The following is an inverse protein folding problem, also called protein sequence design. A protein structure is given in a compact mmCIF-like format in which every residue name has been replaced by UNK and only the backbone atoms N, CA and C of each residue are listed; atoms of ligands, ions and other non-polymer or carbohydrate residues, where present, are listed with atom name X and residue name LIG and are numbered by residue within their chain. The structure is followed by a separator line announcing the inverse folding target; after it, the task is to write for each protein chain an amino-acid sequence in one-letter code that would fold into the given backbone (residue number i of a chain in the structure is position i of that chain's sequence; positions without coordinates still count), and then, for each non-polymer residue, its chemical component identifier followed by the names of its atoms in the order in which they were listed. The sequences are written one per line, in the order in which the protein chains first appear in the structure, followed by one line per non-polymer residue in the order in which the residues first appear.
data_IF_002977971412
#
_entry.id   IF_002977971412
#
_cell.length_a   1.000
_cell.length_b   1.000
_cell.length_c   1.000
_cell.angle_alpha   90.00
_cell.angle_beta   90.00
_cell.angle_gamma   90.00
#
_symmetry.space_group_name_H-M   'P 1'
#
loop_
_entity.id
_entity.type
_entity.pdbx_description
1 polymer ?
#
# COMPACT_ATOMS: atom_id res chain seq x y z
N UNK A 1 -8.43 -4.84 -40.58
CA UNK A 1 -7.33 -5.88 -40.45
C UNK A 1 -7.45 -6.16 -38.85
N UNK A 2 -7.65 -7.26 -38.82
CA UNK A 2 -8.01 -7.60 -36.87
C UNK A 2 -6.80 -7.56 -36.18
N UNK A 3 -6.58 -6.79 -35.25
CA UNK A 3 -5.47 -6.76 -34.43
C UNK A 3 -5.65 -8.55 -32.82
N UNK A 4 -5.05 -8.70 -33.48
CA UNK A 4 -4.97 -10.30 -32.40
C UNK A 4 -4.23 -10.45 -31.58
N UNK A 5 -4.06 -11.32 -30.44
CA UNK A 5 -3.46 -11.12 -28.72
C UNK A 5 -2.54 -11.40 -29.03
N UNK A 6 -1.58 -10.19 -28.91
CA UNK A 6 -0.07 -10.60 -28.25
C UNK A 6 0.39 -9.73 -27.43
N UNK A 7 -0.48 -8.53 -26.97
CA UNK A 7 0.11 -8.13 -25.54
C UNK A 7 -0.35 -8.80 -24.12
N UNK A 8 -0.84 -9.99 -24.37
CA UNK A 8 -0.93 -10.67 -23.07
C UNK A 8 0.32 -11.55 -22.76
N UNK A 9 1.14 -11.65 -23.33
CA UNK A 9 2.49 -12.49 -23.25
C UNK A 9 4.08 -11.52 -22.64
N UNK A 10 3.43 -10.36 -23.08
CA UNK A 10 4.98 -9.39 -22.50
C UNK A 10 4.77 -9.15 -21.29
N UNK A 11 3.37 -9.19 -20.77
CA UNK A 11 3.51 -8.67 -18.44
C UNK A 11 3.68 -10.04 -18.30
N UNK A 12 3.66 -10.89 -18.79
CA UNK A 12 4.22 -12.48 -17.92
C UNK A 12 5.21 -12.74 -17.55
N UNK A 13 6.50 -12.12 -18.13
CA UNK A 13 7.72 -12.50 -18.22
C UNK A 13 8.42 -12.20 -17.05
N UNK A 14 8.18 -10.91 -16.62
CA UNK A 14 8.38 -10.43 -15.11
C UNK A 14 7.52 -10.88 -13.64
N UNK A 15 6.89 -11.70 -13.88
CA UNK A 15 5.78 -12.74 -13.51
C UNK A 15 6.19 -13.57 -12.35
N UNK A 16 6.68 -14.13 -13.48
CA UNK A 16 7.00 -15.69 -13.16
C UNK A 16 8.34 -15.68 -12.24
N UNK A 17 8.89 -14.40 -11.73
CA UNK A 17 9.74 -14.25 -10.90
C UNK A 17 9.22 -13.72 -9.42
N UNK A 18 8.06 -13.47 -9.35
CA UNK A 18 7.24 -14.26 -8.22
C UNK A 18 6.98 -15.82 -8.18
N UNK A 19 8.05 -16.31 -7.44
CA UNK A 19 7.39 -18.01 -7.38
C UNK A 19 6.27 -18.06 -6.67
N UNK A 20 5.75 -18.38 -7.63
CA UNK A 20 4.34 -19.17 -7.11
C UNK A 20 2.83 -18.62 -7.71
N UNK A 21 3.29 -17.32 -8.43
CA UNK A 21 1.67 -16.62 -8.47
C UNK A 21 0.92 -17.27 -9.67
N UNK A 22 -0.50 -18.00 -9.55
CA UNK A 22 -1.17 -18.10 -10.66
C UNK A 22 -1.93 -17.20 -10.74
N UNK A 23 -2.24 -16.86 -12.38
CA UNK A 23 -3.30 -16.07 -12.87
C UNK A 23 -4.52 -16.90 -13.02
N UNK A 24 -5.72 -16.17 -12.57
CA UNK A 24 -7.11 -17.02 -13.00
C UNK A 24 -8.04 -15.82 -13.96
N UNK A 25 -8.42 -16.81 -14.98
CA UNK A 25 -9.09 -15.71 -15.90
C UNK A 25 -10.80 -15.60 -15.22
N UNK A 26 -11.80 -14.63 -15.16
CA UNK A 26 -12.66 -14.24 -14.98
C UNK A 26 -14.12 -13.92 -15.78
N UNK A 27 -14.72 -14.51 -15.60
CA UNK A 27 -16.25 -14.50 -16.54
C UNK A 27 -16.49 -13.45 -15.90
N UNK A 28 -17.45 -12.61 -16.74
CA UNK A 28 -17.93 -11.37 -16.40
C UNK A 28 -19.50 -11.64 -15.58
N UNK A 29 -20.11 -11.00 -14.81
CA UNK A 29 -21.07 -11.49 -13.98
C UNK A 29 -22.46 -11.07 -15.24
N UNK A 30 -23.11 -11.99 -14.71
CA UNK A 30 -24.26 -11.91 -15.68
C UNK A 30 -25.46 -10.46 -15.43
N UNK A 31 -25.75 -10.02 -16.39
CA UNK A 31 -26.57 -8.59 -16.13
C UNK A 31 -27.70 -8.78 -15.15
N UNK A 32 -27.79 -7.52 -14.58
CA UNK A 32 -28.68 -7.44 -13.42
C UNK A 32 -28.83 -8.07 -11.93
N UNK A 33 -27.34 -8.80 -11.69
CA UNK A 33 -27.00 -8.86 -10.11
C UNK A 33 -26.11 -7.56 -9.25
N UNK A 34 -26.13 -7.24 -8.46
CA UNK A 34 -25.72 -5.90 -7.41
C UNK A 34 -24.55 -6.99 -7.78
N UNK A 35 -23.31 -5.49 -8.36
CA UNK A 35 -22.35 -5.26 -8.41
C UNK A 35 -20.95 -5.63 -7.15
N UNK A 36 -20.92 -6.76 -6.86
CA UNK A 36 -19.99 -7.50 -5.55
C UNK A 36 -18.66 -6.69 -6.21
N UNK A 37 -17.71 -6.59 -4.94
CA UNK A 37 -17.01 -5.75 -4.92
C UNK A 37 -15.63 -6.61 -5.77
N UNK A 38 -15.09 -6.53 -6.54
CA UNK A 38 -14.01 -7.51 -6.94
C UNK A 38 -12.54 -7.65 -6.73
N UNK A 39 -12.33 -8.89 -6.77
CA UNK A 39 -11.16 -9.13 -5.57
C UNK A 39 -10.42 -9.47 -6.88
N UNK A 40 -8.75 -8.32 -6.81
CA UNK A 40 -7.99 -8.60 -7.55
C UNK A 40 -6.50 -9.77 -7.36
N UNK A 41 -6.86 -9.71 -6.30
CA UNK A 41 -6.20 -11.09 -5.41
C UNK A 41 -6.25 -11.84 -4.16
N UNK A 42 -5.80 -12.90 -4.21
CA UNK A 42 -5.63 -13.95 -2.90
C UNK A 42 -4.30 -14.22 -2.59
N UNK A 43 -3.87 -14.08 -1.10
CA UNK A 43 -2.93 -14.28 -0.79
C UNK A 43 -2.76 -15.65 0.43
N UNK A 44 -2.40 -16.27 0.49
CA UNK A 44 -2.51 -17.47 1.47
C UNK A 44 -0.82 -18.33 2.10
N UNK A 45 -0.94 -17.61 3.45
CA UNK A 45 0.36 -18.30 3.85
C UNK A 45 0.09 -19.41 4.58
N UNK A 46 1.21 -20.65 3.81
CA UNK A 46 1.13 -21.96 4.48
C UNK A 46 0.98 -21.86 6.26
N UNK A 47 1.35 -20.85 7.23
CA UNK A 47 1.26 -20.83 8.45
C UNK A 47 -0.73 -20.67 8.87
N UNK A 48 -1.56 -20.38 7.69
CA UNK A 48 -2.46 -19.52 7.59
C UNK A 48 -3.59 -20.02 6.56
N UNK A 49 -4.42 -21.12 7.00
CA UNK A 49 -4.95 -21.36 5.49
C UNK A 49 -6.03 -20.95 4.92
N UNK A 50 -6.34 -19.90 5.93
CA UNK A 50 -7.31 -19.14 5.55
C UNK A 50 -7.04 -17.95 4.37
N UNK A 51 -7.35 -18.00 2.95
CA UNK A 51 -7.16 -16.93 2.08
C UNK A 51 -7.18 -15.37 2.70
N UNK A 52 -6.31 -14.77 2.20
CA UNK A 52 -6.82 -13.19 2.36
C UNK A 52 -7.25 -12.25 0.74
N UNK A 53 -8.46 -11.90 0.87
CA UNK A 53 -8.63 -11.40 -0.33
C UNK A 53 -7.93 -9.20 -0.99
N UNK A 54 -7.59 -9.54 -1.96
CA UNK A 54 -6.90 -7.77 -1.78
C UNK A 54 -8.61 -7.65 -2.74
N UNK A 55 -9.38 -6.36 -2.37
CA UNK A 55 -10.63 -5.51 -3.36
C UNK A 55 -9.92 -5.01 -4.33
N UNK A 56 -10.96 -4.95 -5.08
CA UNK A 56 -10.58 -3.75 -6.03
C UNK A 56 -10.72 -2.15 -5.31
N UNK A 57 -11.59 -2.54 -4.64
CA UNK A 57 -12.11 -0.96 -3.93
C UNK A 57 -10.56 -0.55 -3.03
N UNK A 58 -10.36 -1.15 -2.63
CA UNK A 58 -9.05 -1.68 -1.57
C UNK A 58 -7.63 -0.80 -2.13
N UNK A 59 -7.13 -1.43 -3.15
CA UNK A 59 -6.49 -1.35 -4.42
C UNK A 59 -6.80 0.24 -5.14
N UNK A 60 -7.95 0.50 -5.27
CA UNK A 60 -8.38 2.00 -6.05
C UNK A 60 -7.80 3.27 -5.23
N UNK A 61 -8.43 3.33 -4.11
CA UNK A 61 -8.21 3.91 -2.36
C UNK A 61 -7.01 4.07 -2.47
N UNK A 62 -6.36 3.00 -2.14
CA UNK A 62 -4.78 2.96 -1.81
C UNK A 62 -4.00 3.59 -2.69
N UNK A 63 -4.35 2.85 -4.00
CA UNK A 63 -3.70 4.05 -5.39
C UNK A 63 -3.59 5.57 -5.14
N UNK A 64 -4.81 5.68 -5.01
CA UNK A 64 -5.52 7.59 -5.45
C UNK A 64 -4.80 8.21 -4.25
N UNK A 65 -4.97 7.79 -3.26
CA UNK A 65 -4.41 8.23 -2.01
C UNK A 65 -2.76 8.67 -2.22
N UNK A 66 -1.91 7.86 -2.68
CA UNK A 66 -0.37 7.62 -3.03
C UNK A 66 -0.48 8.39 -4.03
N UNK A 67 -0.97 8.89 -5.18
CA UNK A 67 -0.85 9.63 -6.15
C UNK A 67 -1.36 11.25 -5.50
N UNK A 68 -2.50 10.77 -4.78
CA UNK A 68 -2.73 12.18 -3.73
C UNK A 68 -1.44 13.33 -3.59
N UNK A 69 -1.22 12.28 -2.72
CA UNK A 69 0.29 12.48 -1.96
C UNK A 69 1.73 12.74 -2.27
N UNK A 70 1.20 12.47 -3.86
CA UNK A 70 2.88 12.53 -4.87
C UNK A 70 2.32 13.75 -5.31
N UNK A 71 1.38 14.86 -4.87
CA UNK A 71 1.07 15.98 -5.85
C UNK A 71 0.44 15.84 -7.43
N UNK A 72 -0.07 14.58 -7.60
CA UNK A 72 -0.65 13.69 -9.01
C UNK A 72 -1.89 14.26 -9.11
N UNK A 73 -2.60 15.15 -8.49
CA UNK A 73 -4.13 15.29 -8.57
C UNK A 73 -5.27 15.25 -10.09
N UNK A 74 -4.34 15.44 -11.04
CA UNK A 74 -5.55 14.90 -12.22
C UNK A 74 -5.07 13.25 -12.42
N UNK A 75 -4.47 12.57 -11.64
CA UNK A 75 -4.32 11.29 -11.75
C UNK A 75 -5.17 10.79 -10.43
N UNK A 76 -6.10 11.66 -10.09
CA UNK A 76 -7.28 11.00 -9.60
C UNK A 76 -8.17 10.25 -10.47
N UNK A 77 -8.08 11.13 -11.65
CA UNK A 77 -8.92 10.71 -12.80
C UNK A 77 -8.41 9.74 -14.19
N UNK A 78 -6.98 9.98 -13.86
CA UNK A 78 -6.48 8.77 -14.99
C UNK A 78 -6.53 7.58 -14.83
N UNK A 79 -7.03 6.87 -16.35
CA UNK A 79 -6.55 5.51 -16.21
C UNK A 79 -5.12 4.66 -15.71
N UNK A 80 -5.55 3.79 -14.81
CA UNK A 80 -4.58 2.80 -14.21
C UNK A 80 -3.52 2.33 -15.21
N UNK A 81 -2.77 2.39 -15.20
CA UNK A 81 -1.75 1.15 -16.09
C UNK A 81 -1.12 0.53 -14.88
N UNK A 82 -0.55 -0.86 -15.96
CA UNK A 82 -0.49 -2.00 -15.14
C UNK A 82 0.97 -1.78 -14.52
N UNK A 83 2.08 -1.12 -15.07
CA UNK A 83 3.22 -0.34 -14.50
C UNK A 83 3.35 0.30 -13.14
N UNK A 84 2.01 1.04 -12.86
CA UNK A 84 1.75 1.90 -11.40
C UNK A 84 1.14 0.56 -10.56
N UNK A 85 0.60 0.05 -10.95
CA UNK A 85 -0.80 -0.84 -10.24
C UNK A 85 -0.07 -1.75 -9.22
N UNK A 86 1.30 -2.55 -10.36
CA UNK A 86 1.78 -3.70 -9.89
C UNK A 86 2.24 -3.51 -8.44
N UNK A 87 3.22 -2.72 -8.33
CA UNK A 87 3.55 -2.58 -6.71
C UNK A 87 2.68 -1.58 -5.42
N UNK A 88 1.20 -1.35 -5.93
CA UNK A 88 0.28 -1.03 -4.48
C UNK A 88 -0.13 -2.71 -4.74
N UNK A 89 -0.62 -3.05 -5.76
CA UNK A 89 -1.10 -4.53 -5.21
C UNK A 89 -0.63 -5.55 -4.50
N UNK A 90 1.01 -5.36 -4.82
CA UNK A 90 2.11 -6.21 -4.19
C UNK A 90 1.67 -5.50 -2.37
N UNK A 91 2.18 -4.23 -2.45
CA UNK A 91 1.85 -3.47 -1.06
C UNK A 91 0.68 -4.03 -0.21
N UNK A 92 -0.74 -4.28 -1.04
CA UNK A 92 -1.62 -4.54 0.01
C UNK A 92 -1.80 -6.27 -0.02
N UNK A 93 -0.81 -7.00 -0.71
CA UNK A 93 -1.10 -8.68 -0.58
C UNK A 93 -0.28 -8.56 0.85
N UNK A 94 0.91 -7.68 0.75
CA UNK A 94 2.18 -7.57 2.16
C UNK A 94 1.10 -7.53 3.11
N UNK A 95 0.21 -6.27 2.99
CA UNK A 95 -0.39 -5.58 4.39
C UNK A 95 -1.07 -6.79 4.72
N UNK A 96 -2.02 -7.13 3.81
CA UNK A 96 -2.80 -8.51 4.52
C UNK A 96 -2.42 -9.64 5.23
N UNK A 97 -1.21 -10.10 4.76
CA UNK A 97 -0.64 -11.11 5.34
C UNK A 97 0.04 -10.27 6.60
N UNK A 98 1.01 -9.22 6.58
CA UNK A 98 1.08 -8.53 8.38
C UNK A 98 0.41 -7.97 8.91
N UNK A 99 -0.91 -8.10 8.17
CA UNK A 99 -1.53 -7.36 9.42
C UNK A 99 -2.56 -8.60 10.66
N UNK A 100 -2.71 -9.97 9.81
CA UNK A 100 -3.04 -11.27 10.15
C UNK A 100 -1.77 -11.57 11.28
N UNK A 101 -0.51 -11.64 10.82
CA UNK A 101 0.79 -11.90 11.68
C UNK A 101 0.68 -10.72 13.01
N UNK A 102 0.73 -9.70 12.96
CA UNK A 102 0.11 -8.66 14.45
C UNK A 102 -0.94 -9.21 14.82
N UNK A 103 -2.04 -9.46 14.42
CA UNK A 103 -3.10 -10.05 15.29
C UNK A 103 -2.54 -11.22 15.99
N UNK A 104 -2.11 -11.94 15.43
CA UNK A 104 -1.38 -13.27 16.43
C UNK A 104 -0.46 -13.28 17.14
N UNK A 105 0.06 -12.02 17.21
CA UNK A 105 1.37 -11.09 17.86
C UNK A 105 0.34 -10.87 19.08
N UNK A 106 -0.96 -10.05 18.85
CA UNK A 106 -1.15 -9.03 19.97
C UNK A 106 -1.08 -7.79 19.78
N UNK A 107 -0.59 -7.50 18.32
CA UNK A 107 0.35 -6.02 17.94
C UNK A 107 -1.37 -5.43 17.05
N UNK A 108 -2.38 -5.97 17.14
CA UNK A 108 -3.34 -4.79 16.06
C UNK A 108 -4.05 -4.40 16.64
N UNK A 109 -4.15 -3.86 18.22
CA UNK A 109 -4.91 -2.84 18.43
C UNK A 109 -4.69 -1.32 18.89
N UNK A 110 -5.60 -0.59 17.47
CA UNK A 110 -4.88 1.02 17.02
C UNK A 110 -6.09 1.82 17.51
N UNK A 111 -5.57 2.82 18.61
CA UNK A 111 -6.05 3.79 19.42
C UNK A 111 -6.31 4.54 18.40
N UNK A 112 -7.41 5.62 19.00
CA UNK A 112 -8.17 6.69 18.78
C UNK A 112 -7.37 7.78 17.88
N UNK A 113 -6.22 8.00 19.15
CA UNK A 113 -5.16 8.97 18.93
C UNK A 113 -3.92 8.43 17.75
N UNK A 114 -3.88 7.48 17.31
CA UNK A 114 -2.88 7.02 16.33
C UNK A 114 -3.97 6.67 15.21
N UNK A 115 -5.09 6.08 14.92
CA UNK A 115 -5.99 7.00 13.59
C UNK A 115 -5.67 8.20 13.44
N UNK A 116 -6.44 9.14 14.68
CA UNK A 116 -5.85 10.71 14.19
C UNK A 116 -4.66 11.37 13.65
N UNK A 117 -3.96 10.55 13.93
CA UNK A 117 -2.13 11.14 13.54
C UNK A 117 -2.22 10.40 12.02
N UNK A 118 -2.88 9.40 11.97
CA UNK A 118 -2.78 8.74 10.44
C UNK A 118 -3.58 9.54 9.49
N UNK A 119 -4.38 10.31 10.17
CA UNK A 119 -5.66 10.93 8.97
C UNK A 119 -4.86 12.33 8.76
N UNK A 120 -4.32 13.11 9.73
CA UNK A 120 -3.59 14.25 9.55
C UNK A 120 -1.76 14.44 8.68
N UNK A 121 -1.88 12.83 9.00
CA UNK A 121 -0.25 12.69 8.20
C UNK A 121 -0.99 12.65 6.36
N UNK A 122 -2.15 11.83 6.54
CA UNK A 122 -2.32 11.63 4.62
C UNK A 122 -2.80 13.26 4.21
N UNK A 123 -3.80 13.82 5.06
CA UNK A 123 -4.28 14.87 4.82
C UNK A 123 -3.20 16.57 4.86
N UNK A 124 -1.69 16.22 5.72
CA UNK A 124 -0.81 17.48 5.11
C UNK A 124 0.16 17.10 4.18
N UNK A 125 0.19 15.98 3.81
CA UNK A 125 0.67 15.38 2.92
C UNK A 125 0.20 15.24 1.23
N UNK A 126 -1.60 15.66 1.13
CA UNK A 126 -1.77 15.81 -0.33
C UNK A 126 -1.81 16.91 -0.83
N UNK A 127 -2.17 17.22 -2.18
CA UNK A 127 -1.73 18.68 -2.89
C UNK A 127 -2.83 19.56 -2.36
N UNK A 128 -2.71 20.59 -2.42
CA UNK A 128 -3.64 21.82 -1.37
C UNK A 128 -5.15 21.79 -2.27
N UNK A 129 -4.97 21.56 -3.75
CA UNK A 129 -6.32 21.13 -4.31
C UNK A 129 -6.80 19.73 -4.67
N UNK A 130 -6.46 19.17 -2.76
CA UNK A 130 -6.88 17.31 -3.01
C UNK A 130 -7.47 17.27 -1.19
N UNK A 131 -8.31 17.76 -0.46
CA UNK A 131 -8.51 17.03 0.52
C UNK A 131 -9.03 15.69 0.32
N UNK A 132 -9.30 15.51 1.53
CA UNK A 132 -9.54 13.50 1.82
C UNK A 132 -10.95 13.57 1.19
N UNK A 133 -11.95 14.35 1.42
CA UNK A 133 -13.66 14.19 1.25
C UNK A 133 -13.72 14.45 -0.39
N UNK A 134 -12.62 14.83 -1.25
CA UNK A 134 -12.67 14.94 -2.23
C UNK A 134 -11.79 13.85 -3.14
N UNK A 135 -10.74 13.05 -2.41
CA UNK A 135 -10.15 11.35 -2.56
C UNK A 135 -11.42 10.81 -2.25
N UNK A 136 -12.34 10.83 -1.34
CA UNK A 136 -12.91 9.60 -0.88
C UNK A 136 -14.74 9.63 -1.91
N UNK A 137 -14.62 11.20 -2.14
CA UNK A 137 -16.19 11.08 -3.45
C UNK A 137 -15.84 10.36 -5.02
N UNK A 138 -14.20 10.85 -5.13
CA UNK A 138 -13.36 10.59 -6.25
C UNK A 138 -13.26 8.97 -6.23
N UNK A 139 -12.95 8.05 -5.49
CA UNK A 139 -12.86 6.38 -5.16
C UNK A 139 -14.13 6.08 -4.87
N UNK A 140 -15.29 6.58 -4.51
CA UNK A 140 -16.80 6.02 -3.99
C UNK A 140 -16.61 5.32 -3.03
N UNK A 141 -15.61 5.62 -2.22
CA UNK A 141 -15.20 5.05 -0.94
C UNK A 141 -15.86 5.93 0.53
N UNK A 142 -16.50 5.18 1.24
CA UNK A 142 -16.71 6.17 2.65
C UNK A 142 -15.56 6.19 3.74
N UNK A 143 -16.07 7.31 4.74
CA UNK A 143 -14.65 7.65 5.98
C UNK A 143 -14.48 6.27 6.07
N UNK A 144 -15.36 5.31 6.90
CA UNK A 144 -15.11 3.82 7.48
C UNK A 144 -13.86 3.40 7.04
N UNK A 145 -14.35 3.02 5.41
CA UNK A 145 -12.88 1.92 4.43
C UNK A 145 -11.79 2.81 4.54
N UNK A 146 -11.85 4.26 4.85
CA UNK A 146 -10.86 5.02 4.26
C UNK A 146 -9.95 4.85 5.75
N UNK A 147 -10.93 4.69 6.98
CA UNK A 147 -9.66 4.57 8.34
C UNK A 147 -9.95 3.15 8.59
N UNK A 148 -10.46 2.42 7.57
CA UNK A 148 -9.90 0.85 7.85
C UNK A 148 -8.41 0.42 7.10
N UNK A 149 -8.71 1.35 5.82
CA UNK A 149 -6.99 1.46 5.29
C UNK A 149 -5.71 1.64 6.19
N UNK A 150 -5.87 3.01 6.84
CA UNK A 150 -5.46 3.44 7.63
C UNK A 150 -5.23 2.70 8.87
N UNK A 151 -5.64 1.96 9.94
CA UNK A 151 -5.82 1.25 10.96
C UNK A 151 -5.14 0.06 10.24
N UNK A 152 -4.99 -0.63 9.01
CA UNK A 152 -4.01 -1.43 8.92
C UNK A 152 -3.15 -1.18 8.70
N UNK A 153 -2.59 -0.05 7.93
CA UNK A 153 -1.39 0.59 8.09
C UNK A 153 -0.71 0.79 9.24
N UNK A 154 -1.31 1.40 9.62
CA UNK A 154 -0.47 1.62 10.72
C UNK A 154 -0.26 0.24 11.90
N UNK A 155 -1.09 -0.70 11.98
CA UNK A 155 -0.36 -2.26 12.32
C UNK A 155 -0.02 -2.79 11.84
N UNK A 156 0.40 -2.88 10.64
CA UNK A 156 1.44 -3.05 9.51
C UNK A 156 2.96 -2.68 9.91
N UNK A 157 2.91 -1.56 9.92
CA UNK A 157 4.02 -0.30 10.58
C UNK A 157 4.59 -0.74 11.88
N UNK A 158 3.75 -0.63 12.62
CA UNK A 158 3.86 -1.48 14.27
C UNK A 158 4.27 -3.22 14.09
N UNK A 159 3.71 -4.08 13.24
CA UNK A 159 4.42 -5.46 13.21
C UNK A 159 5.68 -5.30 12.85
N UNK A 160 6.10 -4.53 11.92
CA UNK A 160 7.35 -4.60 10.96
C UNK A 160 8.47 -3.88 11.93
N UNK A 161 8.07 -2.76 12.46
CA UNK A 161 9.09 -2.19 13.54
C UNK A 161 9.54 -3.01 14.84
N UNK A 162 8.34 -4.32 15.34
CA UNK A 162 8.67 -4.78 16.08
C UNK A 162 9.61 -5.96 15.97
N UNK A 163 9.23 -6.43 14.82
CA UNK A 163 9.23 -7.97 14.52
C UNK A 163 10.75 -8.10 13.25
N UNK A 164 10.58 -6.87 12.23
CA UNK A 164 11.73 -6.64 11.09
C UNK A 164 12.09 -5.18 10.96
N UNK A 165 12.88 -4.63 11.89
CA UNK A 165 13.44 -3.01 12.03
C UNK A 165 13.95 -2.91 11.01
N UNK A 166 15.27 -4.41 10.46
CA UNK A 166 15.85 -4.05 9.30
C UNK A 166 14.94 -3.65 8.08
N UNK A 167 13.84 -4.00 7.54
CA UNK A 167 13.07 -3.21 6.78
C UNK A 167 12.69 -2.09 6.56
N UNK A 168 12.28 -1.34 7.93
CA UNK A 168 11.98 -0.02 8.13
C UNK A 168 12.75 0.56 8.23
N UNK A 169 13.69 1.16 9.52
CA UNK A 169 14.69 1.34 10.49
C UNK A 169 15.72 2.33 9.56
N UNK A 170 15.85 3.42 9.23
CA UNK A 170 16.80 4.11 8.32
C UNK A 170 17.95 3.89 9.20
N UNK A 171 19.26 3.76 8.17
CA UNK A 171 20.42 3.84 8.88
C UNK A 171 21.14 5.07 9.70
N UNK A 172 22.00 4.96 10.38
CA UNK A 172 22.30 6.68 10.56
C UNK A 172 23.09 7.33 9.22
N UNK A 173 23.56 6.50 8.38
CA UNK A 173 23.92 6.83 7.11
C UNK A 173 22.66 7.81 6.20
N UNK A 174 21.90 6.73 5.88
CA UNK A 174 20.41 7.32 5.20
C UNK A 174 20.05 8.72 6.03
N UNK A 175 19.81 8.65 7.10
CA UNK A 175 19.51 9.49 8.19
C UNK A 175 20.74 10.77 8.02
N UNK A 176 21.60 10.57 7.94
CA UNK A 176 22.94 11.52 7.47
C UNK A 176 22.66 12.32 6.13
N UNK A 177 22.52 11.51 5.24
CA UNK A 177 22.06 12.01 3.95
C UNK A 177 20.97 12.74 3.84
N UNK A 178 19.80 11.99 4.47
CA UNK A 178 18.65 12.62 4.24
C UNK A 178 18.92 14.17 5.04
N UNK A 179 19.25 14.60 6.17
CA UNK A 179 19.47 15.89 6.64
C UNK A 179 20.12 17.12 5.57
N UNK A 180 20.42 16.69 4.90
CA UNK A 180 21.28 17.34 3.36
C UNK A 180 20.69 17.61 2.92
N UNK A 181 19.40 16.74 2.48
CA UNK A 181 18.59 16.83 1.22
C UNK A 181 17.95 18.25 1.12
N UNK A 182 17.17 19.16 0.60
CA UNK A 182 16.55 20.38 0.74
C UNK A 182 15.18 20.10 0.58
N UNK A 183 14.91 18.65 0.34
CA UNK A 183 13.54 18.27 0.57
C UNK A 183 12.96 18.11 2.44
N UNK A 184 13.63 17.84 2.73
CA UNK A 184 13.62 18.16 4.30
C UNK A 184 13.74 19.55 4.97
N UNK A 185 14.74 19.87 4.59
CA UNK A 185 14.82 21.60 5.01
C UNK A 185 13.24 22.08 5.75
N UNK A 186 11.66 22.01 5.28
CA UNK A 186 10.79 22.51 5.43
C UNK A 186 10.74 21.98 6.80
N UNK A 187 10.94 20.31 7.49
CA UNK A 187 10.74 20.04 8.53
C UNK A 187 11.97 20.57 9.13
N UNK A 188 12.94 20.62 8.81
CA UNK A 188 13.59 21.09 10.30
C UNK A 188 13.70 22.88 10.25
N UNK A 189 13.22 23.24 9.64
CA UNK A 189 12.77 25.22 10.15
C UNK A 189 11.89 24.81 10.61
N UNK A 190 10.91 23.70 10.70
CA UNK A 190 9.56 23.85 11.75
C UNK A 190 10.19 23.43 13.18
N UNK A 191 11.43 22.56 13.05
CA UNK A 191 12.06 21.99 14.27
C UNK A 191 12.27 22.63 15.70
N UNK A 192 11.73 22.67 16.87
CA UNK A 192 12.21 22.91 17.73
C UNK A 192 13.56 23.09 18.81
N UNK A 193 14.50 21.95 17.94
CA UNK A 193 15.76 21.59 18.00
C UNK A 193 16.00 21.24 17.07
N UNK A 194 17.34 21.08 17.16
CA UNK A 194 18.19 19.93 15.95
C UNK A 194 17.65 18.18 16.32
N UNK A 195 17.52 17.86 17.70
CA UNK A 195 17.54 16.38 17.84
C UNK A 195 16.09 16.63 17.36
N UNK A 196 14.96 17.45 17.42
CA UNK A 196 13.50 17.39 16.97
C UNK A 196 13.49 17.30 15.69
N UNK A 197 14.11 17.69 15.30
CA UNK A 197 14.75 17.48 13.44
C UNK A 197 14.65 16.29 13.16
N UNK A 198 16.26 16.16 13.76
CA UNK A 198 16.47 14.53 13.67
C UNK A 198 15.49 13.53 13.45
N UNK A 199 14.83 13.43 14.81
CA UNK A 199 13.01 12.52 14.83
C UNK A 199 12.51 12.63 13.77
N UNK A 200 12.27 13.85 13.47
CA UNK A 200 10.80 14.31 12.45
C UNK A 200 11.66 13.56 11.35
N UNK A 201 13.18 13.89 10.73
CA UNK A 201 13.27 13.32 9.70
C UNK A 201 13.58 11.98 9.52
N UNK A 202 13.96 11.32 10.58
CA UNK A 202 14.01 9.86 11.06
C UNK A 202 12.58 8.99 10.81
N UNK A 203 11.47 10.09 11.57
CA UNK A 203 9.91 9.65 11.47
C UNK A 203 9.76 9.48 9.79
N UNK A 204 9.91 10.83 9.45
CA UNK A 204 9.79 10.99 7.56
C UNK A 204 10.19 9.58 6.70
N UNK A 205 11.30 9.06 7.19
CA UNK A 205 11.91 8.36 6.34
C UNK A 205 11.25 7.13 6.56
N UNK A 206 10.85 6.48 7.55
CA UNK A 206 10.69 5.40 8.46
C UNK A 206 8.92 5.52 7.40
N UNK A 207 8.17 6.22 7.24
CA UNK A 207 6.59 6.02 6.54
C UNK A 207 7.29 5.83 5.15
N UNK A 208 8.15 6.67 4.57
CA UNK A 208 8.48 6.84 3.33
C UNK A 208 9.01 5.00 3.19
N UNK A 209 9.73 3.93 3.77
CA UNK A 209 10.13 3.19 3.91
C UNK A 209 8.86 1.94 3.74
N UNK A 210 7.44 2.20 4.85
CA UNK A 210 6.83 1.33 4.79
C UNK A 210 6.24 0.65 3.02
N UNK A 211 6.04 1.23 2.28
CA UNK A 211 5.60 0.81 1.08
C UNK A 211 6.69 -0.35 0.46
N UNK A 212 8.06 -0.07 0.01
CA UNK A 212 8.85 -0.80 0.40
C UNK A 212 9.15 -2.14 1.16
N UNK A 213 9.10 -1.74 2.43
CA UNK A 213 9.14 -2.90 3.10
C UNK A 213 8.21 -3.92 3.29
N UNK A 214 7.09 -3.85 3.38
CA UNK A 214 6.07 -4.42 2.95
C UNK A 214 6.26 -4.70 1.68
N UNK A 215 6.30 -5.03 0.43
CA UNK A 215 6.61 -5.78 -0.81
C UNK A 215 7.82 -6.47 -0.55
N UNK A 216 9.44 -6.13 -0.17
CA UNK A 216 10.09 -6.70 0.71
C UNK A 216 10.18 -7.75 1.18
N UNK A 217 9.09 -8.02 2.36
CA UNK A 217 8.65 -8.74 3.10
C UNK A 217 8.03 -9.75 2.46
N UNK A 218 7.21 -9.45 1.58
CA UNK A 218 5.84 -10.32 0.99
C UNK A 218 7.29 -11.47 -0.28
N UNK A 219 8.35 -10.30 -1.10
CA UNK A 219 9.30 -11.19 -1.49
C UNK A 219 9.63 -12.01 -0.49
N UNK A 220 10.47 -11.64 0.52
CA UNK A 220 11.09 -12.80 1.43
C UNK A 220 10.52 -13.64 2.06
N UNK A 221 9.02 -13.74 1.66
CA UNK A 221 7.72 -15.10 2.16
C UNK A 221 8.52 -16.37 1.59
N UNK A 222 8.47 -15.74 -0.26
CA UNK A 222 8.70 -16.85 -1.45
C UNK A 222 7.98 -17.94 -1.75
N UNK A 223 8.03 -18.98 -1.56
CA UNK A 223 7.53 -20.25 -1.59
C UNK A 223 6.10 -20.24 -0.45
N UNK A 224 6.56 -19.23 0.73
CA UNK A 224 5.51 -19.87 1.51
C UNK A 224 4.62 -19.57 1.70
N UNK A 225 4.29 -18.34 0.98
CA UNK A 225 2.81 -18.21 0.50
C UNK A 225 2.26 -18.12 -0.99
N UNK A 226 1.41 -18.76 -1.29
CA UNK A 226 0.45 -18.91 -2.37
C UNK A 226 -0.15 -17.83 -2.63
N UNK A 227 0.03 -17.20 -3.95
CA UNK A 227 -0.49 -16.29 -4.25
C UNK A 227 -1.49 -16.26 -6.19
N UNK A 228 -2.66 -16.04 -5.85
CA UNK A 228 -3.29 -16.23 -7.09
C UNK A 228 -3.99 -14.81 -7.51
N UNK A 229 -3.70 -13.97 -8.42
CA UNK A 229 -4.06 -13.31 -9.40
C UNK A 229 -5.72 -13.32 -10.00
N UNK A 230 -6.36 -12.52 -10.18
CA UNK A 230 -7.57 -12.28 -11.19
C UNK A 230 -7.27 -11.19 -11.91
N UNK A 231 -7.41 -11.77 -13.38
CA UNK A 231 -7.63 -10.68 -14.63
C UNK A 231 -8.89 -10.99 -15.33
N UNK A 232 -9.07 -9.98 -16.18
CA UNK A 232 -10.63 -10.04 -17.02
C UNK A 232 -9.87 -10.42 -18.05
N UNK A 233 -10.67 -11.47 -18.38
CA UNK A 233 -10.73 -12.51 -20.17
C UNK A 233 -10.65 -11.66 -20.78
#
# INVERSE_FOLDING_TARGET
MPWGPAMALLTGGLIAQLLGSESVLRSAPPPGEAQLDSVLASIEPESDPTPRFVLQSDFVLLLRTELAMRGAPDALRALVDDTVSLPILEQLMAEAVVVREAQRAGLDGVTPAELAAARELVASRMAPAVDVDALLRETHTSALEFDTLLRRRVVAERYLLSRRPELLEPSDDDLAQALEQERFRPLLAGAASPTAGRALVRRELLRRALPRALRQYLRALGSRVRVRRFVDA
#
